data_IF_877026709802
#
_entry.id   IF_877026709802
#
_cell.length_a   1.000
_cell.length_b   1.000
_cell.length_c   1.000
_cell.angle_alpha   90.00
_cell.angle_beta   90.00
_cell.angle_gamma   90.00
#
_symmetry.space_group_name_H-M   'P 1'
#
loop_
_entity.id
_entity.type
_entity.pdbx_description
1 polymer ?
#
# COMPACT_ATOMS: atom_id res chain seq x y z
N UNK A 1 -3.06 -32.98 63.46
CA UNK A 1 -2.88 -31.93 62.66
C UNK A 1 -2.93 -32.09 61.18
N UNK A 2 -2.14 -33.22 60.73
CA UNK A 2 -2.16 -33.57 58.95
C UNK A 2 -3.75 -33.72 58.36
N UNK A 3 -4.26 -34.18 58.90
CA UNK A 3 -5.74 -33.87 57.96
C UNK A 3 -6.04 -32.65 57.81
N UNK A 4 -6.25 -31.51 58.32
CA UNK A 4 -6.41 -29.98 58.85
C UNK A 4 -5.19 -29.61 57.81
N UNK A 5 -3.99 -30.19 57.49
CA UNK A 5 -2.74 -29.77 56.61
C UNK A 5 -3.63 -30.21 55.21
N UNK A 6 -4.03 -31.45 54.71
CA UNK A 6 -4.64 -31.76 53.89
C UNK A 6 -5.29 -31.20 53.24
N UNK A 7 -6.58 -30.66 54.27
CA UNK A 7 -7.29 -30.27 53.33
C UNK A 7 -7.63 -28.76 53.23
N UNK A 8 -6.47 -28.16 53.99
CA UNK A 8 -6.08 -26.36 53.68
C UNK A 8 -5.28 -26.70 52.14
N UNK A 9 -4.31 -27.53 51.97
CA UNK A 9 -3.99 -27.60 50.83
C UNK A 9 -4.62 -28.18 49.16
N UNK A 10 -5.96 -29.07 49.78
CA UNK A 10 -6.47 -29.10 48.44
C UNK A 10 -7.49 -27.76 48.38
N UNK A 11 -8.35 -27.29 49.57
CA UNK A 11 -8.51 -25.68 49.04
C UNK A 11 -7.93 -24.53 48.65
N UNK A 12 -6.20 -24.64 49.05
CA UNK A 12 -5.26 -23.73 48.57
C UNK A 12 -5.16 -24.15 46.75
N UNK A 13 -5.07 -25.21 46.31
CA UNK A 13 -4.84 -26.08 44.94
C UNK A 13 -6.12 -25.51 44.17
N UNK A 14 -7.28 -24.88 44.67
CA UNK A 14 -8.27 -25.00 43.72
C UNK A 14 -8.79 -23.54 43.76
N UNK A 15 -8.04 -22.75 44.76
CA UNK A 15 -7.63 -21.29 44.75
C UNK A 15 -6.67 -20.75 43.84
N UNK A 16 -5.82 -21.62 43.29
CA UNK A 16 -4.68 -20.58 42.91
C UNK A 16 -4.82 -21.78 41.65
N UNK A 17 -5.08 -21.51 40.50
CA UNK A 17 -5.62 -21.84 39.17
C UNK A 17 -3.97 -22.11 37.98
N UNK A 18 -2.88 -22.69 39.14
CA UNK A 18 -1.62 -23.18 38.53
C UNK A 18 -2.10 -25.00 37.78
N UNK A 19 -1.67 -25.02 36.87
CA UNK A 19 -1.88 -26.02 36.18
C UNK A 19 -1.13 -27.36 36.60
N UNK A 20 -1.81 -27.51 37.39
CA UNK A 20 -1.56 -29.23 38.00
C UNK A 20 -2.85 -30.04 37.67
N UNK A 21 -2.79 -30.54 36.83
CA UNK A 21 -3.61 -31.53 36.60
C UNK A 21 -3.97 -32.84 37.76
N UNK A 22 -4.33 -31.87 38.41
CA UNK A 22 -4.58 -32.86 40.01
C UNK A 22 -6.33 -33.28 39.93
N UNK A 23 -6.35 -34.45 38.90
CA UNK A 23 -7.48 -35.12 38.48
C UNK A 23 -8.24 -35.33 40.38
N UNK A 24 -9.38 -35.76 40.22
CA UNK A 24 -9.90 -35.17 41.28
C UNK A 24 -9.63 -36.94 41.84
N UNK A 25 -9.12 -38.11 40.61
CA UNK A 25 -9.59 -39.46 41.30
C UNK A 25 -8.27 -39.58 41.89
N UNK A 26 -7.02 -38.89 41.73
CA UNK A 26 -5.84 -38.87 42.62
C UNK A 26 -6.14 -38.69 43.54
N UNK A 27 -6.94 -37.49 44.15
CA UNK A 27 -7.05 -36.89 45.61
C UNK A 27 -8.11 -37.99 46.33
N UNK A 28 -9.22 -38.38 45.41
CA UNK A 28 -9.48 -39.54 45.85
C UNK A 28 -8.51 -40.58 46.31
N UNK A 29 -8.26 -41.59 45.35
CA UNK A 29 -7.13 -42.69 45.48
C UNK A 29 -6.44 -41.90 46.60
N UNK A 30 -5.40 -41.26 46.84
CA UNK A 30 -4.20 -40.54 48.11
C UNK A 30 -4.94 -40.76 49.48
N UNK A 31 -6.46 -40.34 49.35
CA UNK A 31 -7.58 -40.43 50.31
C UNK A 31 -7.08 -41.63 50.55
N UNK A 32 -7.82 -42.69 49.60
CA UNK A 32 -7.91 -44.02 49.62
C UNK A 32 -7.05 -44.77 50.27
N UNK A 33 -6.23 -44.77 49.51
CA UNK A 33 -4.70 -45.17 49.96
C UNK A 33 -4.52 -44.91 50.97
N UNK A 34 -4.60 -43.77 51.93
CA UNK A 34 -3.89 -43.27 53.16
C UNK A 34 -5.48 -44.11 54.01
N UNK A 35 -6.51 -44.41 53.70
CA UNK A 35 -7.60 -44.86 54.37
C UNK A 35 -7.27 -46.59 54.63
N UNK A 36 -6.65 -47.01 53.73
CA UNK A 36 -6.10 -48.52 53.16
C UNK A 36 -4.97 -48.86 54.29
N UNK A 37 -3.98 -48.12 53.87
CA UNK A 37 -2.63 -47.95 54.64
C UNK A 37 -2.94 -47.67 56.27
N UNK A 38 -4.12 -46.79 56.74
CA UNK A 38 -4.19 -47.39 58.09
C UNK A 38 -5.16 -48.42 58.42
N UNK A 39 -6.12 -48.86 58.10
CA UNK A 39 -6.59 -50.12 58.08
C UNK A 39 -5.26 -51.45 58.08
N UNK A 40 -3.85 -51.25 57.22
CA UNK A 40 -3.48 -52.27 56.82
C UNK A 40 -2.31 -52.63 58.33
N UNK A 41 -2.09 -51.17 58.87
CA UNK A 41 -1.14 -51.13 59.98
C UNK A 41 -1.95 -51.62 61.42
N UNK A 42 -3.02 -50.99 61.34
CA UNK A 42 -4.12 -51.76 62.34
C UNK A 42 -5.04 -53.53 62.28
N UNK A 43 -4.25 -54.08 61.13
CA UNK A 43 -4.56 -55.04 60.85
C UNK A 43 -3.27 -56.22 61.88
N UNK A 44 -2.37 -55.55 61.41
CA UNK A 44 -0.90 -56.17 61.30
C UNK A 44 -0.66 -55.95 63.31
N UNK A 45 -0.97 -54.80 64.09
CA UNK A 45 -1.56 -54.96 65.71
C UNK A 45 -2.03 -56.01 66.27
N UNK A 46 -3.46 -56.18 65.46
CA UNK A 46 -4.16 -56.56 66.24
C UNK A 46 -3.80 -58.28 66.09
N UNK A 47 -2.77 -58.87 65.24
CA UNK A 47 -2.56 -60.34 65.37
C UNK A 47 -1.47 -60.58 66.58
N UNK A 48 -0.87 -59.50 67.41
CA UNK A 48 0.16 -60.02 68.53
C UNK A 48 -0.37 -59.55 69.69
N UNK A 49 -1.83 -59.25 69.69
CA UNK A 49 -2.34 -59.03 71.73
C UNK A 49 -4.12 -60.16 71.63
N UNK A 50 -3.92 -61.33 71.25
CA UNK A 50 -4.97 -62.58 71.27
C UNK A 50 -4.60 -62.37 73.12
N UNK A 51 -5.47 -62.18 73.89
CA UNK A 51 -6.57 -62.63 75.13
C UNK A 51 -6.28 -61.27 76.19
N UNK A 52 -7.41 -60.63 75.93
CA UNK A 52 -8.05 -59.58 76.18
C UNK A 52 -9.01 -58.56 76.17
N UNK A 53 -9.90 -58.43 77.28
CA UNK A 53 -10.97 -57.49 76.97
C UNK A 53 -10.85 -56.25 76.37
N UNK A 54 -9.57 -55.61 76.25
CA UNK A 54 -9.10 -54.21 75.36
C UNK A 54 -9.33 -54.48 74.30
N UNK A 55 -8.69 -55.96 73.58
CA UNK A 55 -8.83 -56.38 72.07
C UNK A 55 -10.20 -56.17 71.78
N UNK A 56 -11.12 -56.34 72.47
CA UNK A 56 -12.95 -56.05 71.96
C UNK A 56 -13.03 -54.25 71.97
N UNK A 57 -12.89 -53.63 73.15
CA UNK A 57 -12.88 -52.36 73.42
C UNK A 57 -12.21 -51.70 72.28
N UNK A 58 -11.33 -51.97 71.53
CA UNK A 58 -10.45 -51.35 70.46
C UNK A 58 -10.84 -51.52 69.69
N UNK A 59 -11.73 -52.77 69.59
CA UNK A 59 -12.12 -53.09 67.84
C UNK A 59 -13.04 -52.84 67.54
N UNK A 60 -14.25 -52.31 68.98
CA UNK A 60 -15.44 -51.51 69.09
C UNK A 60 -15.10 -49.78 68.68
N UNK A 61 -14.22 -49.13 69.01
CA UNK A 61 -13.48 -48.27 68.92
C UNK A 61 -13.39 -47.85 67.55
N UNK A 62 -11.96 -48.80 67.14
CA UNK A 62 -11.82 -48.70 65.52
C UNK A 62 -12.88 -48.99 64.68
N UNK A 63 -14.46 -49.88 64.94
CA UNK A 63 -15.53 -49.88 64.18
C UNK A 63 -16.27 -48.56 64.16
N UNK A 64 -16.29 -48.26 65.81
CA UNK A 64 -16.79 -46.73 65.80
C UNK A 64 -16.19 -45.49 64.70
N UNK A 65 -15.22 -45.28 64.94
CA UNK A 65 -14.26 -44.19 64.43
C UNK A 65 -14.51 -44.66 62.90
N UNK A 66 -14.23 -46.30 62.15
CA UNK A 66 -14.63 -46.17 60.73
C UNK A 66 -15.66 -45.52 60.26
N UNK A 67 -17.10 -46.14 61.00
CA UNK A 67 -18.42 -45.09 61.20
C UNK A 67 -18.18 -43.90 60.57
N UNK A 68 -17.82 -43.69 62.12
CA UNK A 68 -18.06 -41.92 61.56
C UNK A 68 -16.97 -41.22 61.06
N UNK A 69 -15.69 -42.18 60.04
CA UNK A 69 -15.52 -41.41 58.84
C UNK A 69 -16.11 -41.36 57.94
N UNK A 70 -16.64 -42.61 57.72
CA UNK A 70 -17.56 -42.53 56.65
C UNK A 70 -18.71 -42.05 56.77
N UNK A 71 -19.04 -41.87 57.53
CA UNK A 71 -20.51 -40.90 57.15
C UNK A 71 -19.63 -39.64 57.23
N UNK A 72 -18.75 -38.98 57.91
CA UNK A 72 -18.13 -37.89 57.30
C UNK A 72 -17.77 -37.67 55.67
N UNK A 73 -17.20 -38.66 55.62
CA UNK A 73 -16.81 -38.84 54.14
C UNK A 73 -18.06 -38.83 52.89
N UNK A 74 -19.02 -39.43 53.50
CA UNK A 74 -20.20 -39.44 52.68
C UNK A 74 -20.66 -37.77 52.63
N UNK A 75 -21.19 -37.34 53.50
CA UNK A 75 -21.21 -35.71 54.13
C UNK A 75 -20.41 -35.09 53.00
N UNK A 76 -18.86 -34.79 53.62
CA UNK A 76 -18.18 -34.36 52.30
C UNK A 76 -18.62 -34.82 50.79
N UNK A 77 -18.83 -36.01 50.55
CA UNK A 77 -19.25 -35.85 49.03
C UNK A 77 -20.41 -35.35 48.59
N UNK A 78 -21.50 -35.76 49.43
CA UNK A 78 -22.89 -35.16 49.45
C UNK A 78 -22.29 -33.11 49.35
N UNK A 79 -21.95 -32.84 49.82
CA UNK A 79 -21.65 -31.23 50.10
C UNK A 79 -20.57 -30.56 48.82
N UNK A 80 -20.04 -31.23 48.68
CA UNK A 80 -18.56 -31.17 47.56
C UNK A 80 -18.75 -30.84 46.02
N UNK A 81 -19.68 -32.25 45.70
CA UNK A 81 -20.82 -32.75 44.28
C UNK A 81 -21.43 -31.60 44.21
N UNK A 82 -22.21 -30.96 44.63
CA UNK A 82 -23.05 -29.94 44.56
C UNK A 82 -22.46 -28.39 44.40
N UNK A 83 -21.35 -28.36 44.79
CA UNK A 83 -20.55 -27.12 45.58
C UNK A 83 -19.54 -27.31 44.01
N UNK A 84 -18.78 -28.16 43.48
CA UNK A 84 -18.33 -28.30 42.07
C UNK A 84 -19.43 -28.13 41.35
N UNK A 85 -20.33 -28.99 41.23
CA UNK A 85 -21.52 -28.31 40.05
C UNK A 85 -22.22 -26.63 40.09
N UNK A 86 -21.88 -26.08 41.03
CA UNK A 86 -22.22 -24.54 41.03
C UNK A 86 -21.23 -23.65 40.71
N UNK A 87 -20.10 -23.66 40.81
CA UNK A 87 -19.10 -23.29 40.77
C UNK A 87 -18.68 -23.61 39.26
N UNK A 88 -18.59 -24.45 38.50
CA UNK A 88 -18.93 -25.20 37.23
C UNK A 88 -20.14 -24.18 36.28
N UNK A 89 -21.10 -24.59 36.53
CA UNK A 89 -22.73 -23.42 35.88
C UNK A 89 -22.04 -21.89 35.76
N UNK A 90 -21.66 -21.71 37.26
CA UNK A 90 -21.78 -20.48 37.17
C UNK A 90 -20.00 -19.43 36.37
N UNK A 91 -18.93 -20.64 35.98
CA UNK A 91 -18.03 -20.48 35.17
C UNK A 91 -18.39 -20.94 34.11
N UNK A 92 -18.75 -21.32 33.47
CA UNK A 92 -19.56 -21.58 32.48
C UNK A 92 -21.09 -20.51 31.69
N UNK A 93 -21.71 -20.19 32.54
CA UNK A 93 -22.15 -18.73 32.76
C UNK A 93 -21.58 -17.44 32.50
N UNK A 94 -20.60 -17.01 33.05
CA UNK A 94 -19.72 -15.98 33.20
C UNK A 94 -18.67 -15.93 31.81
N UNK A 95 -18.17 -17.64 31.12
CA UNK A 95 -17.72 -17.90 30.11
C UNK A 95 -18.75 -17.26 28.76
N UNK A 96 -19.82 -17.36 28.85
CA UNK A 96 -20.96 -17.42 27.86
C UNK A 96 -21.00 -16.04 28.09
N UNK A 97 -21.49 -14.83 29.19
CA UNK A 97 -21.68 -13.83 28.73
C UNK A 97 -20.19 -12.82 28.31
N UNK A 98 -19.12 -13.33 28.96
CA UNK A 98 -17.60 -12.63 28.34
C UNK A 98 -17.62 -12.83 26.93
N UNK A 99 -18.07 -14.29 26.33
CA UNK A 99 -18.16 -14.18 24.83
C UNK A 99 -19.24 -13.65 24.29
N UNK A 100 -20.13 -12.88 24.61
CA UNK A 100 -21.37 -12.74 23.82
C UNK A 100 -20.83 -10.97 23.84
N UNK A 101 -19.97 -10.40 24.88
CA UNK A 101 -19.59 -9.32 25.25
C UNK A 101 -18.16 -8.40 24.19
N UNK A 102 -17.27 -9.83 24.17
CA UNK A 102 -15.97 -9.59 23.22
C UNK A 102 -16.69 -9.72 21.89
N UNK A 103 -17.95 -11.07 21.22
CA UNK A 103 -18.55 -10.33 20.04
C UNK A 103 -19.35 -9.07 19.87
N UNK A 104 -19.83 -8.70 20.56
CA UNK A 104 -20.45 -7.51 20.62
C UNK A 104 -19.35 -6.10 20.28
N UNK A 105 -18.26 -6.33 21.17
CA UNK A 105 -17.38 -5.34 21.14
C UNK A 105 -16.73 -5.41 19.91
N UNK A 106 -16.11 -6.06 19.40
CA UNK A 106 -15.76 -6.89 18.24
C UNK A 106 -16.41 -6.17 16.61
N UNK A 107 -17.54 -6.65 16.49
CA UNK A 107 -18.69 -6.08 15.49
C UNK A 107 -18.50 -4.50 15.73
N UNK A 108 -18.96 -3.93 16.88
CA UNK A 108 -19.17 -2.42 17.03
C UNK A 108 -18.10 -1.95 16.61
N UNK A 109 -16.33 -2.57 16.63
CA UNK A 109 -15.28 -1.98 16.38
C UNK A 109 -15.59 -2.32 14.69
N UNK A 110 -16.22 -3.65 13.89
CA UNK A 110 -15.51 -3.47 12.51
C UNK A 110 -16.67 -2.61 11.99
N UNK A 111 -18.45 -1.85 12.92
CA UNK A 111 -19.09 -1.18 12.07
C UNK A 111 -18.54 0.16 12.18
N UNK A 112 -17.44 0.64 13.43
CA UNK A 112 -16.75 1.62 13.35
C UNK A 112 -16.08 2.14 12.55
N UNK A 113 -14.93 0.54 12.07
CA UNK A 113 -13.57 1.01 11.08
C UNK A 113 -14.17 1.25 9.44
N UNK A 114 -15.27 0.05 9.48
CA UNK A 114 -15.75 -0.17 8.07
C UNK A 114 -15.98 1.09 7.25
N UNK A 115 -16.93 2.10 7.86
CA UNK A 115 -17.14 3.68 6.91
C UNK A 115 -16.22 4.22 6.61
N UNK A 116 -15.08 4.11 7.44
CA UNK A 116 -13.51 4.94 7.13
C UNK A 116 -12.51 4.27 6.03
N UNK A 117 -12.76 3.24 5.96
CA UNK A 117 -11.83 2.35 5.18
C UNK A 117 -12.28 2.53 3.82
N UNK A 118 -13.99 2.67 3.89
CA UNK A 118 -14.86 2.83 2.49
C UNK A 118 -14.22 4.31 2.01
N UNK A 119 -14.90 5.30 3.29
CA UNK A 119 -14.62 6.67 2.60
C UNK A 119 -13.25 6.89 2.61
N UNK A 120 -11.70 6.38 3.19
CA UNK A 120 -10.41 6.65 2.50
C UNK A 120 -10.42 6.28 0.97
N UNK A 121 -10.85 5.10 0.89
CA UNK A 121 -11.21 4.15 -0.66
C UNK A 121 -11.75 5.30 -1.62
N UNK A 122 -12.63 5.96 -1.17
CA UNK A 122 -13.55 6.76 -2.15
C UNK A 122 -12.75 8.30 -2.58
N UNK A 123 -12.22 8.78 -1.14
CA UNK A 123 -11.84 10.27 -1.28
C UNK A 123 -10.64 9.92 -2.06
N UNK A 124 -9.39 8.54 -2.25
CA UNK A 124 -8.63 8.71 -2.94
C UNK A 124 -8.97 8.34 -4.49
N UNK A 125 -10.14 7.44 -4.59
CA UNK A 125 -10.41 7.23 -5.99
C UNK A 125 -11.00 8.37 -7.27
N UNK A 126 -11.71 9.69 -6.19
CA UNK A 126 -12.14 10.89 -6.46
C UNK A 126 -10.91 11.47 -6.70
N UNK A 127 -9.93 11.62 -5.78
CA UNK A 127 -8.74 12.96 -6.14
C UNK A 127 -7.99 12.65 -7.39
N UNK A 128 -7.98 10.43 -7.28
CA UNK A 128 -6.79 10.33 -8.12
C UNK A 128 -7.79 10.49 -9.45
N UNK A 129 -8.62 10.13 -10.05
CA UNK A 129 -9.50 10.32 -11.24
C UNK A 129 -10.02 12.24 -11.06
N UNK A 130 -9.43 12.73 -10.44
CA UNK A 130 -9.22 14.55 -10.47
C UNK A 130 -8.07 14.85 -10.81
N UNK A 131 -6.53 14.34 -10.57
CA UNK A 131 -5.74 14.18 -10.80
C UNK A 131 -5.27 13.78 -12.54
N UNK A 132 -6.05 13.09 -12.91
CA UNK A 132 -6.07 12.30 -14.19
C UNK A 132 -6.68 13.73 -15.27
N UNK A 133 -7.45 13.50 -14.68
CA UNK A 133 -8.41 14.70 -15.58
C UNK A 133 -7.25 16.27 -15.70
N UNK A 134 -7.05 16.71 -14.29
CA UNK A 134 -6.30 17.47 -14.67
C UNK A 134 -4.48 17.24 -15.10
N UNK A 135 -4.20 16.06 -15.25
CA UNK A 135 -2.86 15.87 -15.74
C UNK A 135 -3.09 15.31 -17.12
N UNK A 136 -4.10 14.63 -17.95
CA UNK A 136 -4.06 14.05 -18.98
C UNK A 136 -4.26 15.12 -20.07
N UNK A 137 -4.84 16.56 -19.86
CA UNK A 137 -4.30 17.12 -20.61
C UNK A 137 -3.36 17.69 -20.96
N UNK A 138 -2.17 17.80 -20.04
CA UNK A 138 -0.78 18.24 -20.61
C UNK A 138 -0.06 17.99 -21.96
N UNK A 139 -0.36 16.21 -22.24
CA UNK A 139 0.26 15.39 -23.17
C UNK A 139 -0.60 16.15 -24.63
N UNK A 140 -1.79 16.30 -24.51
CA UNK A 140 -2.54 16.72 -25.60
C UNK A 140 -1.98 18.49 -25.85
N UNK A 141 -1.74 18.83 -25.07
CA UNK A 141 -1.81 20.73 -25.17
C UNK A 141 -0.21 20.34 -25.46
N UNK A 142 0.57 19.33 -24.81
CA UNK A 142 1.85 19.52 -25.49
C UNK A 142 1.65 19.46 -26.85
N UNK A 143 1.46 18.41 -27.54
CA UNK A 143 1.05 17.87 -29.05
C UNK A 143 0.85 18.89 -29.27
N UNK A 144 -0.09 20.02 -29.23
CA UNK A 144 -1.09 20.78 -29.59
C UNK A 144 0.42 21.88 -29.67
N UNK A 145 0.52 22.28 -28.80
CA UNK A 145 1.99 23.65 -28.74
C UNK A 145 2.92 23.20 -30.06
N UNK A 146 3.52 21.62 -29.39
CA UNK A 146 4.11 21.43 -30.18
C UNK A 146 4.29 21.27 -31.96
N UNK A 147 2.82 21.31 -32.46
CA UNK A 147 2.05 20.74 -33.73
C UNK A 147 1.75 21.90 -34.10
N UNK A 148 1.66 23.46 -33.49
CA UNK A 148 1.67 24.93 -33.82
C UNK A 148 2.46 25.53 -33.90
N UNK A 149 3.76 25.81 -33.17
CA UNK A 149 4.63 25.83 -32.65
C UNK A 149 5.63 25.51 -34.26
N UNK A 150 5.72 23.92 -34.43
CA UNK A 150 6.30 23.73 -35.65
C UNK A 150 5.98 23.95 -36.72
N UNK A 151 4.37 24.24 -37.06
CA UNK A 151 3.77 24.75 -38.25
C UNK A 151 4.19 26.16 -38.52
N UNK A 152 4.38 26.79 -37.28
CA UNK A 152 4.94 28.33 -37.37
C UNK A 152 5.88 28.42 -38.15
N UNK A 153 7.23 27.70 -37.25
CA UNK A 153 8.58 27.82 -37.76
C UNK A 153 8.46 26.97 -39.56
N UNK A 154 7.48 25.79 -40.07
CA UNK A 154 7.32 25.69 -41.65
C UNK A 154 7.37 26.61 -42.11
N UNK A 155 6.16 27.47 -41.75
CA UNK A 155 5.74 28.38 -42.89
C UNK A 155 6.77 30.10 -42.67
N UNK A 156 7.27 30.26 -42.59
CA UNK A 156 8.29 31.14 -41.60
C UNK A 156 9.37 31.27 -42.26
N UNK A 157 9.91 29.66 -42.47
CA UNK A 157 10.73 29.57 -43.54
C UNK A 157 10.49 29.54 -44.96
N UNK A 158 9.38 28.80 -45.43
CA UNK A 158 8.94 28.85 -46.70
C UNK A 158 8.55 29.66 -47.09
N UNK A 159 8.16 31.09 -46.39
CA UNK A 159 8.07 32.27 -46.77
C UNK A 159 9.08 32.70 -46.99
N UNK A 160 10.36 32.54 -47.03
CA UNK A 160 11.36 33.34 -47.18
C UNK A 160 11.82 32.55 -48.51
N UNK A 161 11.85 31.19 -48.96
CA UNK A 161 11.84 30.21 -49.82
C UNK A 161 11.01 30.71 -50.55
N UNK A 162 9.82 31.18 -50.92
CA UNK A 162 8.78 31.10 -51.48
C UNK A 162 8.89 32.63 -52.32
N UNK A 163 9.35 33.73 -51.36
CA UNK A 163 9.86 34.83 -52.23
C UNK A 163 11.64 35.13 -53.09
N UNK A 164 12.30 33.81 -52.39
CA UNK A 164 13.21 33.39 -53.16
C UNK A 164 12.99 33.15 -54.61
N UNK A 165 12.06 31.70 -54.79
CA UNK A 165 11.58 31.66 -55.85
C UNK A 165 11.28 32.41 -57.00
N UNK A 166 9.74 33.39 -56.25
CA UNK A 166 9.46 34.72 -57.20
C UNK A 166 10.49 35.58 -57.73
N UNK A 167 11.62 36.28 -57.01
CA UNK A 167 12.78 36.78 -57.33
C UNK A 167 13.20 36.39 -58.17
N UNK A 168 13.94 35.25 -58.44
CA UNK A 168 14.66 34.29 -59.69
C UNK A 168 13.30 34.10 -60.78
N UNK A 169 11.94 34.24 -60.80
CA UNK A 169 11.32 33.77 -61.91
C UNK A 169 11.22 35.46 -62.91
N UNK A 170 10.65 36.74 -61.34
CA UNK A 170 11.17 37.89 -62.35
C UNK A 170 12.21 38.80 -62.87
N UNK A 171 13.22 38.06 -61.99
CA UNK A 171 14.83 38.95 -63.08
C UNK A 171 15.62 38.10 -63.23
N UNK A 172 15.52 38.40 -64.57
CA UNK A 172 16.99 37.19 -65.73
C UNK A 172 18.11 38.32 -65.17
N UNK A 173 17.80 39.16 -65.31
CA UNK A 173 19.58 40.13 -65.12
C UNK A 173 19.69 40.74 -63.64
N UNK A 174 20.67 40.63 -63.51
CA UNK A 174 21.29 40.86 -62.09
C UNK A 174 20.70 40.03 -60.69
N UNK A 175 20.55 38.94 -60.81
CA UNK A 175 20.04 38.30 -60.03
C UNK A 175 21.05 37.96 -58.49
N UNK A 176 22.41 38.08 -59.08
CA UNK A 176 23.59 37.85 -58.06
C UNK A 176 23.18 38.96 -57.14
N UNK A 177 23.08 40.25 -57.42
CA UNK A 177 22.72 41.65 -56.27
C UNK A 177 21.44 41.33 -55.63
N UNK A 178 20.45 41.03 -56.03
CA UNK A 178 19.38 40.75 -55.76
C UNK A 178 18.90 39.94 -54.93
N UNK A 179 19.43 38.85 -55.27
CA UNK A 179 19.47 37.63 -54.01
C UNK A 179 20.52 37.22 -53.30
N UNK A 180 21.38 38.13 -53.15
CA UNK A 180 22.49 37.94 -51.72
C UNK A 180 21.96 38.77 -50.68
N UNK A 181 20.56 39.38 -50.10
CA UNK A 181 20.24 39.71 -48.99
C UNK A 181 19.38 38.49 -48.07
N UNK A 182 19.07 37.19 -49.01
CA UNK A 182 17.95 36.14 -49.35
C UNK A 182 18.84 35.41 -48.46
N UNK A 183 20.24 35.16 -48.79
CA UNK A 183 21.01 33.89 -47.58
C UNK A 183 21.11 34.94 -45.78
N UNK A 184 21.50 35.95 -45.71
CA UNK A 184 21.32 36.58 -44.66
C UNK A 184 20.11 36.67 -44.30
N UNK A 185 18.86 37.09 -44.68
CA UNK A 185 17.56 36.85 -43.94
C UNK A 185 17.06 35.44 -43.76
N UNK A 186 17.72 34.38 -44.42
CA UNK A 186 17.13 33.17 -44.64
C UNK A 186 18.01 32.92 -42.73
N UNK A 187 19.36 33.17 -42.92
CA UNK A 187 19.66 32.72 -41.27
C UNK A 187 19.36 32.90 -40.24
N UNK A 188 18.85 34.51 -40.31
CA UNK A 188 18.09 35.08 -39.51
C UNK A 188 16.72 34.72 -39.00
N UNK A 189 15.93 34.47 -40.04
CA UNK A 189 14.90 33.59 -40.09
C UNK A 189 15.12 32.20 -39.39
N UNK A 190 15.55 31.43 -39.85
CA UNK A 190 16.22 30.21 -39.15
C UNK A 190 16.56 30.42 -37.56
N UNK A 191 17.41 31.59 -37.33
CA UNK A 191 17.90 31.79 -35.42
C UNK A 191 16.75 32.02 -35.18
N UNK A 192 15.45 33.37 -35.74
CA UNK A 192 14.80 33.13 -34.95
C UNK A 192 13.35 32.38 -34.70
N UNK A 193 13.42 31.55 -35.56
CA UNK A 193 12.03 30.45 -35.52
C UNK A 193 12.44 29.67 -34.60
N UNK A 194 13.71 29.22 -34.97
CA UNK A 194 14.38 28.10 -33.59
C UNK A 194 13.96 28.70 -32.15
N UNK A 195 15.00 30.01 -31.91
CA UNK A 195 14.48 30.65 -30.71
C UNK A 195 13.20 30.92 -30.24
N UNK A 196 12.13 31.15 -31.24
CA UNK A 196 10.82 31.05 -30.78
C UNK A 196 10.41 29.79 -30.35
N UNK A 197 10.51 29.27 -31.18
CA UNK A 197 10.13 27.88 -30.07
C UNK A 197 10.69 27.11 -29.44
N UNK A 198 12.14 27.24 -29.09
CA UNK A 198 12.68 26.88 -27.59
C UNK A 198 11.79 28.35 -26.96
N UNK A 199 12.13 29.15 -26.70
CA UNK A 199 11.08 30.70 -26.20
C UNK A 199 9.24 29.82 -25.51
N UNK A 200 8.76 29.06 -26.45
CA UNK A 200 7.49 28.49 -26.69
C UNK A 200 7.44 27.44 -26.07
N UNK A 201 8.57 25.86 -26.00
CA UNK A 201 8.03 24.84 -25.17
C UNK A 201 9.26 25.04 -24.01
N UNK A 202 10.36 25.67 -23.83
CA UNK A 202 10.78 25.33 -22.40
C UNK A 202 10.16 26.15 -21.24
N UNK A 203 9.35 27.35 -21.75
CA UNK A 203 8.14 27.60 -20.51
C UNK A 203 7.00 26.69 -19.96
N UNK A 204 6.36 25.77 -21.13
CA UNK A 204 5.53 24.90 -20.99
C UNK A 204 6.10 23.89 -19.95
N UNK A 205 7.37 22.97 -20.48
CA UNK A 205 7.86 21.84 -19.42
C UNK A 205 7.84 22.85 -17.74
N UNK A 206 8.59 23.49 -17.83
CA UNK A 206 8.21 24.35 -16.58
C UNK A 206 7.12 24.66 -15.64
N UNK A 207 5.52 24.60 -16.77
CA UNK A 207 4.44 24.80 -16.19
C UNK A 207 4.19 23.66 -16.00
N UNK A 208 4.30 22.92 -16.93
CA UNK A 208 4.15 20.78 -16.42
C UNK A 208 4.71 20.89 -14.70
N UNK A 209 5.85 20.83 -14.98
CA UNK A 209 6.61 20.54 -12.96
C UNK A 209 5.85 21.24 -12.02
N UNK A 210 5.80 22.64 -12.42
CA UNK A 210 4.64 23.65 -11.53
C UNK A 210 3.38 22.71 -11.09
N UNK A 211 2.55 22.39 -11.73
CA UNK A 211 1.11 21.65 -12.08
C UNK A 211 1.73 20.46 -11.30
N UNK A 212 2.49 19.60 -11.84
CA UNK A 212 2.41 18.33 -11.38
C UNK A 212 3.02 18.52 -9.53
N UNK A 213 3.76 19.52 -9.23
CA UNK A 213 4.13 19.91 -7.48
C UNK A 213 3.20 20.05 -7.30
N UNK A 214 2.36 20.94 -7.47
CA UNK A 214 0.75 21.51 -6.81
C UNK A 214 -0.28 20.47 -6.75
N UNK A 215 -0.54 19.53 -7.86
CA UNK A 215 -1.66 18.90 -7.72
C UNK A 215 -1.12 17.45 -6.75
N UNK A 216 0.02 16.86 -6.68
CA UNK A 216 0.63 16.01 -5.92
C UNK A 216 0.76 16.69 -4.71
N UNK A 217 0.59 17.59 -4.05
CA UNK A 217 0.59 18.38 -2.46
C UNK A 217 -0.42 18.77 -2.52
N UNK A 218 -1.68 18.84 -3.20
CA UNK A 218 -3.30 18.77 -2.84
C UNK A 218 -3.58 17.39 -2.28
N UNK A 219 -3.15 16.00 -3.39
CA UNK A 219 -3.05 15.11 -2.95
C UNK A 219 -3.01 14.51 -1.86
N UNK A 220 -1.49 15.04 -1.67
CA UNK A 220 -1.33 14.45 -0.08
C UNK A 220 -2.04 15.06 1.25
N UNK A 221 -2.59 16.52 0.65
CA UNK A 221 -3.46 17.51 1.81
C UNK A 221 -4.76 16.65 1.63
N UNK A 222 -5.42 16.44 1.20
CA UNK A 222 -6.83 15.56 1.17
C UNK A 222 -7.25 13.91 1.52
N UNK A 223 -5.43 13.23 1.41
CA UNK A 223 -5.58 12.25 2.20
C UNK A 223 -4.88 12.13 3.83
N UNK A 224 -4.33 13.41 3.92
CA UNK A 224 -3.70 13.82 5.19
C UNK A 224 -4.39 13.17 6.75
N UNK A 225 -5.75 13.62 6.26
CA UNK A 225 -6.88 13.39 7.68
C UNK A 225 -7.41 11.87 7.99
N UNK A 226 -7.02 11.33 6.96
CA UNK A 226 -7.89 9.64 6.56
C UNK A 226 -6.08 8.56 6.98
N UNK A 227 -5.29 9.24 7.49
CA UNK A 227 -4.27 7.91 7.52
C UNK A 227 -2.71 8.51 8.48
N UNK A 228 -3.43 9.49 9.39
CA UNK A 228 -2.08 9.48 10.35
C UNK A 228 -1.18 7.92 10.92
N UNK A 229 -1.68 7.12 11.17
CA UNK A 229 -0.76 5.90 11.34
C UNK A 229 -0.34 5.35 10.00
N UNK A 230 -0.84 5.72 8.73
CA UNK A 230 -0.63 5.35 7.47
C UNK A 230 0.58 6.32 6.66
N UNK A 231 0.66 7.67 7.48
CA UNK A 231 1.65 8.98 7.06
C UNK A 231 2.64 8.47 6.07
N UNK A 232 3.32 8.32 6.66
CA UNK A 232 5.05 8.00 6.76
C UNK A 232 4.73 6.84 5.13
N UNK A 233 3.88 6.09 5.27
CA UNK A 233 3.81 5.19 3.54
C UNK A 233 3.52 6.14 2.52
N UNK A 234 2.14 6.53 3.15
CA UNK A 234 1.84 7.66 1.64
C UNK A 234 2.59 9.09 1.73
N UNK A 235 3.34 9.55 2.45
CA UNK A 235 4.18 10.51 1.80
C UNK A 235 5.04 10.24 1.01
N UNK A 236 5.78 8.42 1.68
CA UNK A 236 6.68 8.11 0.66
C UNK A 236 6.34 7.74 -0.66
N UNK A 237 5.36 7.48 -0.83
CA UNK A 237 4.68 7.06 -2.10
C UNK A 237 4.26 8.22 -3.13
N UNK A 238 4.03 9.24 -2.32
CA UNK A 238 3.94 10.79 -2.76
C UNK A 238 5.45 11.43 -3.27
N UNK A 239 5.86 11.33 -2.73
CA UNK A 239 7.22 11.36 -3.14
C UNK A 239 7.75 10.82 -4.45
N UNK A 240 8.18 9.75 -4.63
CA UNK A 240 8.26 8.35 -5.52
C UNK A 240 7.27 8.90 -6.46
N UNK A 241 6.37 9.16 -6.65
CA UNK A 241 5.40 9.62 -7.89
C UNK A 241 5.69 10.88 -8.16
N UNK A 242 5.89 11.90 -7.33
CA UNK A 242 6.01 13.26 -7.57
C UNK A 242 7.93 13.29 -8.54
N UNK A 243 9.06 12.43 -7.68
CA UNK A 243 10.22 12.01 -8.47
C UNK A 243 9.92 11.21 -9.89
N UNK A 244 9.26 11.03 -10.36
CA UNK A 244 9.43 9.92 -11.32
C UNK A 244 8.41 11.12 -12.42
N UNK A 245 7.46 11.53 -12.34
CA UNK A 245 7.15 12.90 -12.98
C UNK A 245 7.95 13.68 -13.16
N UNK A 246 8.44 14.17 -12.06
CA UNK A 246 9.93 15.48 -12.53
C UNK A 246 11.29 14.63 -13.46
N UNK A 247 10.99 13.51 -13.27
CA UNK A 247 11.87 12.85 -13.99
C UNK A 247 11.80 12.96 -15.39
N UNK A 248 10.33 12.68 -15.75
CA UNK A 248 10.06 12.98 -17.10
C UNK A 248 10.22 13.86 -17.39
N UNK A 249 9.78 14.99 -16.90
CA UNK A 249 9.18 16.50 -17.28
C UNK A 249 10.88 16.75 -18.19
N UNK A 250 11.67 16.43 -16.92
CA UNK A 250 13.19 16.49 -17.12
C UNK A 250 14.10 16.22 -18.45
N UNK A 251 13.23 14.81 -18.74
CA UNK A 251 14.05 14.49 -19.78
C UNK A 251 13.68 14.78 -21.33
N UNK A 252 12.21 15.23 -21.08
CA UNK A 252 11.13 16.25 -21.51
C UNK A 252 11.76 17.42 -21.94
N UNK A 253 12.16 17.97 -21.33
CA UNK A 253 12.86 19.49 -21.03
C UNK A 253 14.19 19.44 -21.99
N UNK A 254 15.34 18.30 -21.69
CA UNK A 254 16.50 18.44 -22.01
C UNK A 254 15.98 17.24 -24.17
N UNK A 255 15.21 17.09 -23.84
CA UNK A 255 14.74 16.49 -25.35
C UNK A 255 14.26 17.88 -26.49
N UNK A 256 13.25 18.68 -25.50
CA UNK A 256 13.42 20.16 -26.17
C UNK A 256 14.54 20.65 -26.69
N UNK A 257 15.39 20.69 -25.58
CA UNK A 257 16.55 22.30 -25.70
C UNK A 257 17.48 20.96 -27.56
N UNK A 258 17.67 19.52 -27.04
CA UNK A 258 18.74 18.82 -28.14
C UNK A 258 17.58 19.33 -29.76
N UNK A 259 16.37 19.07 -29.65
CA UNK A 259 16.19 19.30 -30.82
C UNK A 259 15.92 20.92 -31.16
N UNK A 260 16.12 21.67 -30.32
CA UNK A 260 15.96 23.12 -30.90
C UNK A 260 17.71 23.76 -31.27
N UNK A 261 18.62 22.84 -30.95
CA UNK A 261 19.84 23.10 -31.19
C UNK A 261 20.18 22.41 -32.44
N UNK A 262 19.37 20.96 -32.50
CA UNK A 262 19.74 20.15 -34.25
C UNK A 262 19.06 20.61 -34.71
N UNK A 263 17.96 21.28 -34.98
CA UNK A 263 17.06 22.02 -36.07
C UNK A 263 18.13 22.88 -36.75
N UNK A 264 18.47 23.63 -35.90
CA UNK A 264 19.44 24.64 -35.73
C UNK A 264 20.83 24.97 -36.77
N UNK A 265 21.49 23.66 -35.94
CA UNK A 265 22.67 23.00 -36.55
C UNK A 265 22.41 22.34 -38.36
N UNK A 266 21.41 21.71 -38.65
CA UNK A 266 20.97 21.58 -39.70
C UNK A 266 20.43 22.77 -40.55
N UNK A 267 19.72 23.18 -40.22
CA UNK A 267 19.28 24.79 -40.90
C UNK A 267 20.11 25.88 -41.07
N UNK A 268 21.22 25.87 -40.55
CA UNK A 268 22.33 26.86 -40.57
C UNK A 268 22.99 26.75 -41.94
N UNK A 269 23.77 25.52 -42.15
CA UNK A 269 24.31 25.41 -43.27
C UNK A 269 23.45 26.00 -44.58
N UNK A 270 22.03 25.57 -44.41
CA UNK A 270 21.12 25.62 -45.66
C UNK A 270 21.19 27.23 -46.51
N UNK A 271 21.48 28.32 -45.15
CA UNK A 271 22.13 29.08 -45.39
C UNK A 271 23.16 29.52 -45.81
N UNK A 272 24.66 29.10 -45.68
CA UNK A 272 25.51 29.41 -45.82
C UNK A 272 25.82 28.72 -46.95
N UNK A 273 25.78 27.55 -47.75
CA UNK A 273 25.19 26.89 -48.94
C UNK A 273 24.79 27.94 -49.94
N UNK A 274 23.34 28.67 -49.66
CA UNK A 274 22.55 29.40 -49.95
C UNK A 274 23.57 30.31 -50.45
N UNK A 275 24.02 31.17 -49.90
CA UNK A 275 25.01 31.78 -50.19
C UNK A 275 26.05 32.08 -51.46
N UNK A 276 26.84 30.79 -50.77
CA UNK A 276 28.01 30.18 -52.30
C UNK A 276 26.99 29.68 -53.29
N UNK A 277 25.65 29.28 -53.87
CA UNK A 277 24.97 28.77 -54.75
C UNK A 277 24.44 30.17 -55.11
N UNK A 278 24.31 31.58 -54.69
CA UNK A 278 23.71 32.87 -55.31
C UNK A 278 25.36 33.45 -55.54
N UNK A 279 26.31 33.57 -55.26
CA UNK A 279 27.70 33.84 -55.77
C UNK A 279 28.06 33.26 -57.49
N UNK A 280 27.12 32.21 -57.61
CA UNK A 280 27.58 31.23 -58.57
C UNK A 280 26.90 32.15 -60.23
N UNK A 281 27.03 31.52 -61.07
CA UNK A 281 26.33 32.06 -62.47
C UNK A 281 24.89 31.77 -62.53
N UNK A 282 24.47 32.95 -62.97
CA UNK A 282 22.81 32.97 -63.16
C UNK A 282 21.87 31.59 -63.80
N UNK A 283 22.36 30.83 -64.37
CA UNK A 283 22.13 30.01 -65.47
C UNK A 283 22.50 28.31 -64.39
N UNK A 284 23.22 28.76 -63.54
CA UNK A 284 23.25 27.58 -62.76
C UNK A 284 22.48 27.49 -61.04
N UNK A 285 22.19 28.89 -60.67
CA UNK A 285 21.72 29.44 -59.75
C UNK A 285 20.40 28.99 -60.07
N UNK A 286 19.64 29.51 -61.12
CA UNK A 286 18.20 29.00 -61.63
C UNK A 286 17.61 27.51 -61.90
N UNK A 287 19.21 27.24 -61.87
CA UNK A 287 19.20 24.99 -62.44
C UNK A 287 19.35 24.43 -60.52
N UNK A 288 19.54 25.09 -59.51
CA UNK A 288 20.13 24.30 -58.61
C UNK A 288 19.30 25.15 -57.38
N UNK A 289 18.69 26.04 -57.51
CA UNK A 289 18.51 26.40 -55.99
C UNK A 289 17.17 26.08 -56.40
N UNK A 290 15.66 25.68 -56.97
CA UNK A 290 14.60 25.22 -56.33
C UNK A 290 14.63 23.79 -55.65
N UNK A 291 15.66 23.06 -56.44
CA UNK A 291 15.53 21.61 -55.93
C UNK A 291 16.20 21.85 -54.69
N UNK A 292 17.31 22.44 -54.59
CA UNK A 292 17.81 22.89 -53.18
C UNK A 292 17.06 23.35 -51.99
N UNK A 293 16.06 24.03 -52.20
CA UNK A 293 15.00 24.85 -51.35
C UNK A 293 13.99 23.66 -50.99
N UNK A 294 13.50 22.96 -51.84
CA UNK A 294 13.12 21.20 -52.14
C UNK A 294 13.54 20.93 -51.01
N UNK A 295 14.67 20.35 -51.03
CA UNK A 295 15.62 19.66 -50.32
C UNK A 295 15.83 20.18 -48.87
N UNK A 296 15.61 21.40 -48.72
CA UNK A 296 16.03 22.11 -47.27
C UNK A 296 14.66 21.91 -46.80
N UNK A 297 13.33 21.65 -47.20
CA UNK A 297 12.21 21.86 -46.86
C UNK A 297 11.78 20.77 -46.08
N UNK A 298 11.78 19.88 -47.17
CA UNK A 298 12.04 18.17 -46.86
C UNK A 298 12.50 17.50 -45.52
N UNK A 299 14.04 18.18 -45.43
CA UNK A 299 14.81 17.97 -44.29
C UNK A 299 14.15 18.74 -43.00
N UNK A 300 14.05 20.15 -43.56
CA UNK A 300 12.72 20.27 -41.79
C UNK A 300 11.69 20.10 -41.58
N UNK A 301 11.47 19.66 -42.32
CA UNK A 301 9.90 18.28 -41.84
C UNK A 301 9.64 16.95 -41.66
N UNK A 302 10.88 16.55 -41.89
CA UNK A 302 11.48 15.33 -41.61
C UNK A 302 12.25 15.81 -39.60
N UNK A 303 12.83 16.61 -39.30
CA UNK A 303 13.38 16.55 -38.29
C UNK A 303 12.14 17.16 -37.40
N UNK A 304 11.31 17.75 -37.72
CA UNK A 304 9.76 18.17 -36.83
C UNK A 304 9.42 16.74 -37.04
N UNK A 305 8.81 16.11 -37.81
CA UNK A 305 8.24 14.29 -37.31
C UNK A 305 9.25 13.68 -36.46
N UNK A 306 10.72 13.73 -36.81
CA UNK A 306 11.91 12.51 -35.84
C UNK A 306 11.22 13.17 -34.34
N UNK A 307 11.16 14.45 -34.26
CA UNK A 307 10.99 15.43 -32.77
C UNK A 307 9.80 14.63 -32.35
N UNK A 308 8.81 15.22 -32.96
CA UNK A 308 7.63 14.50 -32.40
C UNK A 308 7.52 12.97 -32.35
N UNK A 309 7.80 12.48 -32.38
CA UNK A 309 7.46 11.18 -32.15
C UNK A 309 8.58 10.79 -31.34
N UNK A 310 10.03 11.44 -30.88
CA UNK A 310 10.30 11.38 -29.94
C UNK A 310 10.15 11.91 -28.18
N UNK A 311 9.28 12.96 -29.20
CA UNK A 311 8.75 13.31 -27.46
C UNK A 311 7.51 12.82 -26.84
N UNK A 312 6.79 12.48 -27.95
CA UNK A 312 5.20 11.35 -27.42
C UNK A 312 5.46 10.69 -26.30
N UNK A 313 6.30 9.78 -26.16
CA UNK A 313 6.81 8.70 -25.21
C UNK A 313 6.74 9.50 -23.97
N UNK A 314 7.03 10.69 -23.68
CA UNK A 314 7.62 11.12 -22.20
C UNK A 314 6.27 11.87 -21.41
N UNK A 315 4.98 12.11 -22.71
CA UNK A 315 3.74 12.39 -22.37
C UNK A 315 2.87 11.52 -21.88
N UNK A 316 2.85 10.27 -22.85
CA UNK A 316 2.63 8.74 -22.51
C UNK A 316 3.19 8.29 -20.29
N UNK A 317 4.35 8.61 -20.40
CA UNK A 317 4.74 8.51 -19.64
C UNK A 317 4.72 9.13 -18.69
N UNK A 318 4.30 10.54 -18.48
CA UNK A 318 3.59 11.07 -17.28
C UNK A 318 2.11 10.38 -17.04
N UNK A 319 1.32 10.15 -17.75
CA UNK A 319 0.09 9.44 -17.86
C UNK A 319 0.28 8.11 -17.20
N UNK A 320 1.16 7.77 -17.59
CA UNK A 320 1.48 6.00 -17.18
C UNK A 320 1.80 6.15 -15.82
N UNK A 321 2.88 7.08 -15.43
CA UNK A 321 3.19 6.98 -13.93
C UNK A 321 1.99 7.53 -13.11
N UNK A 322 1.18 8.45 -13.26
CA UNK A 322 -0.15 9.11 -12.92
C UNK A 322 -0.97 7.49 -12.54
N UNK A 323 -1.30 7.33 -13.59
CA UNK A 323 -2.47 6.06 -13.31
C UNK A 323 -1.75 4.48 -12.24
N UNK A 324 -0.61 4.60 -12.43
CA UNK A 324 0.07 3.07 -11.81
C UNK A 324 0.29 3.63 -10.59
N UNK A 325 0.76 4.93 -9.95
CA UNK A 325 0.73 5.34 -8.82
C UNK A 325 -0.57 5.14 -7.64
N UNK A 326 -1.19 6.08 -8.57
CA UNK A 326 -2.81 6.03 -8.03
C UNK A 326 -3.23 4.88 -7.41
N UNK A 327 -2.81 3.61 -8.89
CA UNK A 327 -3.37 2.72 -8.51
C UNK A 327 -2.91 1.54 -7.72
N UNK A 328 -1.13 1.83 -7.51
CA UNK A 328 -0.46 1.12 -6.09
C UNK A 328 -0.95 1.89 -4.96
N UNK A 329 -1.24 3.21 -4.68
CA UNK A 329 -1.35 3.69 -3.67
C UNK A 329 -2.77 3.12 -3.23
N UNK A 330 -4.33 2.81 -4.32
CA UNK A 330 -5.06 2.00 -4.11
C UNK A 330 -5.12 0.38 -3.44
N UNK A 331 -4.35 0.28 -4.17
CA UNK A 331 -4.01 -1.16 -4.25
C UNK A 331 -3.46 -1.33 -2.32
N UNK A 332 -2.89 -0.79 -1.95
CA UNK A 332 -2.53 -0.85 -0.71
C UNK A 332 -2.92 -0.08 0.10
N UNK A 333 -4.02 0.82 0.29
CA UNK A 333 -5.03 1.34 1.48
C UNK A 333 -6.21 -0.29 1.35
N UNK A 334 -6.01 -0.50 0.05
CA UNK A 334 -7.33 -1.45 0.45
C UNK A 334 -6.71 -2.53 0.81
N UNK A 335 -5.53 -3.15 0.55
CA UNK A 335 -4.94 -4.32 1.82
C UNK A 335 -4.92 -4.14 3.06
N UNK A 336 -4.79 -2.60 3.49
CA UNK A 336 -4.92 -2.81 4.83
C UNK A 336 -6.49 -2.90 5.91
N UNK A 337 -7.54 -2.53 4.78
CA UNK A 337 -8.99 -2.34 4.90
C UNK A 337 -9.14 -4.11 4.87
N UNK A 338 -8.90 -4.33 4.04
CA UNK A 338 -9.11 -6.29 4.38
C UNK A 338 -8.00 -6.85 5.39
N UNK A 339 -6.66 -6.33 5.68
CA UNK A 339 -5.90 -7.39 7.30
C UNK A 339 -6.86 -6.83 8.19
N UNK A 340 -7.41 -5.28 8.43
CA UNK A 340 -7.91 -5.25 9.10
C UNK A 340 -9.18 -6.09 9.74
N UNK A 341 -9.80 -6.36 8.98
CA UNK A 341 -10.95 -7.02 8.59
C UNK A 341 -10.35 -9.05 9.07
N UNK A 342 -9.83 -9.52 8.31
CA UNK A 342 -9.30 -10.82 8.53
C UNK A 342 -8.42 -11.06 9.54
N UNK A 343 -8.17 -9.73 10.27
CA UNK A 343 -7.12 -9.85 11.52
C UNK A 343 -8.57 -9.91 13.08
N UNK A 344 -9.40 -9.38 12.69
CA UNK A 344 -10.32 -9.58 13.45
C UNK A 344 -11.45 -10.40 13.31
N UNK A 345 -11.86 -11.44 12.36
CA UNK A 345 -12.31 -12.62 11.68
C UNK A 345 -11.20 -13.92 12.77
N UNK A 346 -9.64 -13.30 12.73
CA UNK A 346 -8.88 -14.46 12.98
C UNK A 346 -8.97 -14.34 14.62
N UNK A 347 -9.26 -13.22 14.90
CA UNK A 347 -9.44 -12.87 16.52
C UNK A 347 -10.50 -13.17 17.02
N UNK A 348 -11.92 -13.39 16.16
CA UNK A 348 -13.09 -14.10 16.94
C UNK A 348 -13.05 -15.87 17.02
N UNK A 349 -12.24 -16.32 15.79
CA UNK A 349 -12.49 -17.55 15.75
C UNK A 349 -11.23 -17.96 16.69
N UNK A 350 -9.86 -17.66 17.21
CA UNK A 350 -9.52 -17.74 17.93
C UNK A 350 -9.67 -17.63 19.65
N UNK A 351 -10.68 -16.99 19.83
CA UNK A 351 -11.68 -16.47 21.37
C UNK A 351 -12.77 -18.04 21.20
N UNK A 352 -13.33 -17.82 20.03
CA UNK A 352 -14.46 -18.97 20.37
C UNK A 352 -13.58 -20.34 20.33
N UNK A 353 -12.32 -20.57 19.68
CA UNK A 353 -11.63 -21.98 20.02
C UNK A 353 -11.10 -22.27 21.71
N UNK A 354 -10.43 -20.82 22.35
CA UNK A 354 -10.12 -21.00 23.60
C UNK A 354 -11.42 -21.41 24.38
N UNK A 355 -12.32 -20.54 24.35
CA UNK A 355 -13.96 -21.05 25.01
C UNK A 355 -14.37 -22.04 24.72
N UNK A 356 -14.66 -22.43 24.12
CA UNK A 356 -14.59 -23.99 23.93
C UNK A 356 -13.93 -24.97 24.47
N UNK A 357 -12.39 -24.76 24.46
CA UNK A 357 -11.89 -25.59 25.00
C UNK A 357 -11.49 -25.05 26.37
N UNK A 358 -11.79 -24.36 26.82
CA UNK A 358 -11.88 -23.95 28.44
C UNK A 358 -13.55 -25.12 29.04
N UNK A 359 -14.50 -24.70 28.07
CA UNK A 359 -15.91 -25.03 28.93
C UNK A 359 -15.93 -26.35 28.93
N UNK A 360 -14.74 -27.07 27.49
CA UNK A 360 -14.94 -28.68 27.57
C UNK A 360 -13.99 -29.39 28.18
N UNK A 361 -12.60 -28.62 28.53
CA UNK A 361 -11.36 -29.03 29.92
C UNK A 361 -12.47 -29.40 30.74
N UNK A 362 -13.37 -28.68 31.42
CA UNK A 362 -13.69 -28.66 32.85
C UNK A 362 -15.36 -29.84 32.74
N UNK A 363 -15.24 -30.46 32.27
CA UNK A 363 -16.25 -31.48 32.16
C UNK A 363 -15.60 -32.73 32.93
N UNK A 364 -16.17 -32.66 34.50
CA UNK A 364 -15.84 -34.27 34.86
C UNK A 364 -16.19 -35.19 33.97
N UNK A 365 -16.10 -36.29 33.39
CA UNK A 365 -16.34 -37.56 32.75
C UNK A 365 -16.91 -38.16 33.78
N UNK A 366 -18.12 -38.35 33.19
CA UNK A 366 -19.61 -39.38 33.88
C UNK A 366 -18.57 -40.64 34.49
N UNK A 367 -18.09 -40.70 35.74
CA UNK A 367 -17.46 -42.54 35.87
C UNK A 367 -18.85 -43.19 36.61
#
# INVERSE_FOLDING_TARGET
MLVKVAGLALVLCAITGSQADVRTDQVVNAFWDYVSQLHSSTKDTVEQVQQSDITKQLHDLIQENLKSMNLYAEELQSQLIPFAEQIHEQLTQDSEKLQEQFQKELEELRIKLSPYADEVHKQLSKNAEELKLKLTPYTEELQNHLEKNTKIVSQQLRSVIQELHNKIRENADNLEVSLAPYSQELQNRIDESVDQLRKQLIPYTNEVREKIESQVLKLSESLSPYAEEMQANLDRQMERMKFQMRKSVDQMDNKVREFTEQLKGQLTPYADELKEKLEGNVKDVQKTIEPYLTEMSEQMDQKISEFKNAITPYGEALNKVLVQKVDDIREKLGTYTVTVQDQLEYLESDIQIKVHDFLNKGMPTKI
#
